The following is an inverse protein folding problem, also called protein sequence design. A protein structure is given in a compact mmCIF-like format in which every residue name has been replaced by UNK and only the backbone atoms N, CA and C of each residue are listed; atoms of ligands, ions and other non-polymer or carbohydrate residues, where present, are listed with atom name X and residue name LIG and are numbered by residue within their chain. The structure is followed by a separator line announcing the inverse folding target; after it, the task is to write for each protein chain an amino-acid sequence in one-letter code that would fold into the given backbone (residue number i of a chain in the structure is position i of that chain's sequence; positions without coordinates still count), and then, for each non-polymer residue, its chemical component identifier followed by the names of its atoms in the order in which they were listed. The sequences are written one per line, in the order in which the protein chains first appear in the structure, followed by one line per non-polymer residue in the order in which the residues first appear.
data_IF_009105893327
#
_entry.id   IF_009105893327
#
_cell.length_a   1.000
_cell.length_b   1.000
_cell.length_c   1.000
_cell.angle_alpha   90.00
_cell.angle_beta   90.00
_cell.angle_gamma   90.00
#
_symmetry.space_group_name_H-M   'P 1'
#
loop_
_entity.id
_entity.type
_entity.pdbx_description
1 polymer ?
#
# COMPACT_ATOMS: atom_id res chain seq x y z
N UNK A 1 -8.09 -13.87 -5.32
CA UNK A 1 -8.22 -12.65 -4.54
C UNK A 1 -8.01 -11.74 -5.89
N UNK A 2 -9.15 -10.92 -5.84
CA UNK A 2 -9.39 -10.05 -6.69
C UNK A 2 -9.09 -8.26 -6.13
N UNK A 3 -7.66 -8.31 -6.56
CA UNK A 3 -6.88 -7.38 -6.07
C UNK A 3 -7.19 -5.95 -6.46
N UNK A 4 -8.08 -5.18 -6.64
CA UNK A 4 -8.56 -4.25 -7.26
C UNK A 4 -7.72 -2.87 -6.98
N UNK A 5 -7.26 -2.41 -8.44
CA UNK A 5 -6.25 -1.36 -8.21
C UNK A 5 -6.68 0.21 -7.39
N UNK A 6 -5.31 0.28 -6.55
CA UNK A 6 -5.78 1.83 -5.60
C UNK A 6 -5.07 2.95 -5.51
N UNK A 7 -4.86 3.74 -5.22
CA UNK A 7 -3.95 4.30 -4.74
C UNK A 7 -3.43 4.43 -3.49
N UNK A 8 -1.99 5.37 -3.41
CA UNK A 8 -1.58 4.82 -2.40
C UNK A 8 -2.13 5.70 -0.63
N UNK A 9 -2.65 6.62 -1.64
CA UNK A 9 -3.42 7.13 0.01
C UNK A 9 -4.64 6.05 0.40
N UNK A 10 -5.07 5.54 -0.46
CA UNK A 10 -6.26 4.35 0.04
C UNK A 10 -5.96 3.38 0.69
N UNK A 11 -4.71 3.14 0.07
CA UNK A 11 -3.90 2.02 0.64
C UNK A 11 -3.86 1.89 2.04
N UNK A 12 -3.10 3.19 2.39
CA UNK A 12 -2.87 3.75 3.48
C UNK A 12 -4.20 3.52 4.78
N UNK A 13 -5.11 4.07 4.32
CA UNK A 13 -6.43 4.07 4.79
C UNK A 13 -6.62 2.50 5.25
N UNK A 14 -7.14 1.46 4.49
CA UNK A 14 -6.98 0.33 4.36
C UNK A 14 -6.21 -0.31 5.41
N UNK A 15 -5.18 -0.04 5.29
CA UNK A 15 -3.95 -1.14 6.14
C UNK A 15 -4.55 -0.47 7.91
N UNK A 16 -4.78 0.97 7.78
CA UNK A 16 -4.92 1.19 9.28
C UNK A 16 -6.88 0.66 9.93
N UNK A 17 -7.26 0.55 8.77
CA UNK A 17 -8.59 0.50 9.40
C UNK A 17 -8.39 -1.21 9.51
N UNK A 18 -7.16 -2.26 9.07
CA UNK A 18 -7.51 -3.77 8.81
C UNK A 18 -6.22 -3.72 10.47
N UNK A 19 -5.55 -2.61 10.76
CA UNK A 19 -4.87 -2.70 12.16
C UNK A 19 -3.45 -3.68 11.15
N UNK A 20 -3.41 -3.21 10.46
CA UNK A 20 -1.82 -3.89 10.13
C UNK A 20 -1.11 -2.74 10.27
N UNK A 21 0.52 -2.93 9.79
CA UNK A 21 1.52 -2.23 9.54
C UNK A 21 2.05 -2.37 8.24
N UNK A 22 1.41 -3.41 7.35
CA UNK A 22 1.72 -3.26 6.16
C UNK A 22 0.45 -3.49 5.22
N UNK A 23 0.65 -3.09 4.04
CA UNK A 23 -0.30 -3.58 3.29
C UNK A 23 0.22 -3.65 1.85
N UNK A 24 -0.12 -4.54 1.11
CA UNK A 24 -0.47 -5.15 -0.43
C UNK A 24 -1.01 -4.60 -1.11
N UNK A 25 -0.97 -4.27 -2.35
CA UNK A 25 -2.06 -3.91 -2.83
C UNK A 25 -1.70 -3.38 -4.44
N UNK A 26 -2.27 -3.17 -5.30
CA UNK A 26 -2.37 -2.73 -6.70
C UNK A 26 -2.36 -1.47 -7.21
N UNK A 27 -0.96 -0.67 -7.55
CA UNK A 27 -0.92 0.33 -7.93
C UNK A 27 -1.85 1.19 -8.85
N UNK A 28 -3.25 2.11 -8.80
CA UNK A 28 -3.89 2.12 -10.13
C UNK A 28 -2.96 3.24 -11.13
N UNK A 29 -1.88 3.61 -10.45
CA UNK A 29 -1.36 4.61 -11.46
C UNK A 29 -0.18 3.65 -12.57
N UNK A 30 0.23 2.65 -11.55
CA UNK A 30 1.72 1.85 -12.19
C UNK A 30 0.86 0.76 -12.68
N UNK A 31 0.26 0.00 -12.13
CA UNK A 31 -0.61 -1.19 -12.54
C UNK A 31 0.37 -2.67 -11.62
N UNK A 32 1.27 -1.62 -10.71
CA UNK A 32 2.26 -2.52 -10.66
C UNK A 32 2.00 -2.75 -8.80
N UNK A 33 2.13 -3.84 -8.41
CA UNK A 33 2.18 -4.51 -7.02
C UNK A 33 3.23 -3.57 -6.62
N UNK A 34 2.67 -3.11 -4.81
CA UNK A 34 3.38 -1.85 -4.22
C UNK A 34 2.78 -2.32 -3.26
N UNK A 35 4.20 -2.00 -1.74
CA UNK A 35 3.48 -2.30 0.02
C UNK A 35 3.46 -1.01 0.26
N UNK A 36 2.90 -0.76 0.99
CA UNK A 36 2.73 0.43 1.80
C UNK A 36 3.02 0.04 3.47
N UNK A 37 3.70 0.80 3.96
CA UNK A 37 4.36 0.01 5.84
C UNK A 37 4.26 1.32 6.46
N UNK A 38 3.82 1.00 7.79
CA UNK A 38 4.16 2.07 8.90
C UNK A 38 5.28 2.08 9.68
N UNK A 39 6.43 3.42 9.27
CA UNK A 39 7.25 3.30 10.00
C UNK A 39 7.50 3.83 11.73
N UNK A 40 8.11 3.31 12.22
CA UNK A 40 8.07 3.62 13.38
C UNK A 40 7.97 5.13 14.34
N UNK A 41 7.94 6.33 13.14
CA UNK A 41 7.97 7.41 13.69
C UNK A 41 6.28 7.97 13.38
N UNK A 42 5.62 6.70 12.93
CA UNK A 42 3.81 7.25 12.27
C UNK A 42 4.28 7.98 11.17
N UNK A 43 4.75 7.40 10.44
CA UNK A 43 4.90 8.00 8.55
C UNK A 43 4.86 6.57 7.95
N UNK A 44 4.37 6.65 6.56
CA UNK A 44 4.38 5.79 5.83
C UNK A 44 5.24 5.59 4.83
N UNK A 45 5.47 4.73 4.42
CA UNK A 45 6.32 4.09 3.41
C UNK A 45 6.06 3.29 2.20
N UNK A 46 6.50 3.62 0.65
CA UNK A 46 6.00 3.09 0.19
C UNK A 46 7.04 2.46 -0.86
N UNK A 47 6.81 0.56 -0.87
CA UNK A 47 8.08 -0.07 -1.72
C UNK A 47 7.57 -0.14 -2.74
N UNK A 48 7.98 0.03 -4.26
CA UNK A 48 7.88 0.04 -5.76
C UNK A 48 8.56 -1.17 -6.47
N UNK A 49 8.21 -1.97 -7.18
CA UNK A 49 9.11 -2.95 -8.08
C UNK A 49 10.13 -1.54 -8.87
N UNK A 50 11.02 -2.60 -8.69
CA UNK A 50 11.80 -2.19 -10.10
C UNK A 50 12.48 -3.09 -11.19
N UNK A 51 11.84 -3.17 -12.30
CA UNK A 51 12.27 -3.97 -13.33
C UNK A 51 13.40 -3.75 -14.07
#
# INVERSE_FOLDING_TARGET
FDMKPMYPEDACVQMELLGHDFYVFINAETEDVNVVYRRKDNTYGLIEPEY
#
